data_IF_588311489446
#
_entry.id   IF_588311489446
#
_cell.length_a   1.000
_cell.length_b   1.000
_cell.length_c   1.000
_cell.angle_alpha   90.00
_cell.angle_beta   90.00
_cell.angle_gamma   90.00
#
_symmetry.space_group_name_H-M   'P 1'
#
loop_
_entity.id
_entity.type
_entity.pdbx_description
1 polymer ?
#
# COMPACT_ATOMS: atom_id res chain seq x y z
N UNK A 1 62.33 -3.51 -13.53
CA UNK A 1 60.81 -3.66 -13.16
C UNK A 1 60.63 -3.68 -11.76
N UNK A 2 60.61 -2.67 -11.31
CA UNK A 2 60.21 -2.56 -9.81
C UNK A 2 59.06 -1.27 -9.14
N UNK A 3 58.75 -0.42 -9.93
CA UNK A 3 57.47 0.44 -9.02
C UNK A 3 56.54 0.32 -9.24
N UNK A 4 55.76 -0.52 -10.11
CA UNK A 4 54.53 -0.80 -10.13
C UNK A 4 53.25 -1.32 -9.63
N UNK A 5 54.20 -2.17 -8.25
CA UNK A 5 53.35 -2.68 -7.27
C UNK A 5 52.61 -1.68 -6.07
N UNK A 6 53.23 -0.46 -5.36
CA UNK A 6 52.47 0.19 -4.70
C UNK A 6 51.69 1.07 -5.22
N UNK A 7 51.55 0.98 -6.29
CA UNK A 7 49.97 1.94 -7.11
C UNK A 7 48.87 1.34 -6.87
N UNK A 8 49.20 -0.24 -7.38
CA UNK A 8 48.17 -0.99 -7.50
C UNK A 8 47.01 -1.76 -6.03
N UNK A 9 48.31 -1.06 -5.31
CA UNK A 9 47.75 -1.64 -3.70
C UNK A 9 46.84 -0.68 -3.02
N UNK A 10 47.40 1.00 -3.64
CA UNK A 10 46.90 2.29 -2.99
C UNK A 10 45.48 2.72 -3.87
N UNK A 11 45.13 2.24 -4.83
CA UNK A 11 44.03 2.01 -5.75
C UNK A 11 43.02 1.04 -5.37
N UNK A 12 43.09 -0.09 -5.00
CA UNK A 12 42.63 -0.90 -4.54
C UNK A 12 41.88 -0.49 -2.48
N UNK A 13 42.81 0.36 -2.12
CA UNK A 13 42.66 0.97 -1.27
C UNK A 13 41.85 2.14 -0.91
N UNK A 14 41.77 3.00 -1.67
CA UNK A 14 41.09 4.37 -2.41
C UNK A 14 39.75 3.54 -2.82
N UNK A 15 39.79 2.77 -3.77
CA UNK A 15 38.13 2.13 -3.75
C UNK A 15 37.29 1.42 -3.01
N UNK A 16 38.19 0.89 -2.12
CA UNK A 16 37.21 0.54 -0.92
C UNK A 16 36.74 1.24 -0.30
N UNK A 17 37.37 2.07 0.33
CA UNK A 17 37.17 3.31 1.19
C UNK A 17 36.04 4.44 0.20
N UNK A 18 36.36 4.45 -0.55
CA UNK A 18 34.79 5.04 -1.58
C UNK A 18 33.76 4.65 -1.34
N UNK A 19 34.15 3.02 -1.29
CA UNK A 19 32.61 2.16 -1.14
C UNK A 19 32.05 2.03 0.12
N UNK A 20 33.12 2.31 1.18
CA UNK A 20 32.55 2.22 2.52
C UNK A 20 32.06 3.51 2.53
N UNK A 21 32.44 4.43 2.44
CA UNK A 21 31.56 6.03 2.24
C UNK A 21 30.63 6.41 1.55
N UNK A 22 30.27 5.61 0.30
CA UNK A 22 29.31 5.57 -0.27
C UNK A 22 28.08 4.64 0.69
N UNK A 23 28.65 3.54 1.09
CA UNK A 23 27.69 2.65 1.86
C UNK A 23 27.16 3.63 3.21
N UNK A 24 28.13 4.21 4.16
CA UNK A 24 28.03 5.32 5.03
C UNK A 24 26.83 6.44 5.20
N UNK A 25 27.19 6.71 3.80
CA UNK A 25 26.25 8.18 3.25
C UNK A 25 24.84 7.51 3.01
N UNK A 26 24.57 6.39 2.55
CA UNK A 26 23.30 5.75 2.23
C UNK A 26 22.43 5.44 3.74
N UNK A 27 23.37 5.11 4.19
CA UNK A 27 22.82 4.30 5.88
C UNK A 27 22.08 5.70 6.44
N UNK A 28 22.74 6.95 6.35
CA UNK A 28 22.59 8.29 6.70
C UNK A 28 21.22 8.88 6.51
N UNK A 29 20.74 8.57 5.57
CA UNK A 29 19.32 9.10 4.88
C UNK A 29 18.21 7.77 5.68
N UNK A 30 18.13 6.67 5.95
CA UNK A 30 17.43 6.00 6.78
C UNK A 30 16.80 6.55 8.00
N UNK A 31 15.73 6.76 8.49
CA UNK A 31 14.51 7.26 9.19
C UNK A 31 13.69 6.00 9.61
N UNK A 32 13.87 5.91 11.00
CA UNK A 32 12.92 4.82 11.48
C UNK A 32 11.70 5.50 12.09
N UNK A 33 10.62 4.94 11.70
CA UNK A 33 9.37 6.01 11.98
C UNK A 33 8.03 4.69 12.15
N UNK A 34 7.06 5.28 13.46
CA UNK A 34 5.99 4.50 13.17
C UNK A 34 4.68 5.49 12.83
N UNK A 35 4.41 5.21 11.74
CA UNK A 35 3.78 6.20 10.59
C UNK A 35 2.20 6.23 11.51
N UNK A 36 1.59 5.19 12.09
CA UNK A 36 0.87 5.32 12.23
C UNK A 36 0.74 5.25 14.30
N UNK A 37 -0.71 5.66 14.77
CA UNK A 37 -0.92 5.03 16.02
C UNK A 37 -1.12 3.44 15.73
N UNK A 38 -1.33 2.59 17.54
CA UNK A 38 -1.29 1.88 17.68
C UNK A 38 -2.56 0.84 16.83
N UNK A 39 -4.04 1.80 17.41
CA UNK A 39 -5.49 1.46 17.05
C UNK A 39 -5.68 0.25 18.65
N UNK A 40 -6.68 -0.19 18.19
CA UNK A 40 -6.96 -1.06 18.95
C UNK A 40 -6.79 -3.08 18.57
N UNK A 41 -6.06 -2.86 17.41
CA UNK A 41 -5.26 -4.04 16.77
C UNK A 41 -4.00 -3.89 17.44
N UNK A 42 -3.39 -2.81 17.78
CA UNK A 42 -2.15 -2.96 18.70
C UNK A 42 -0.77 -2.61 17.51
N UNK A 43 -0.67 -2.15 16.31
CA UNK A 43 0.48 -1.85 15.46
C UNK A 43 1.13 -0.85 16.06
N UNK A 44 2.12 -1.57 16.33
CA UNK A 44 3.64 -0.81 16.55
C UNK A 44 5.21 -0.90 16.15
N UNK A 45 5.11 -1.78 14.76
CA UNK A 45 5.62 -2.29 14.41
C UNK A 45 6.68 -0.44 13.54
N UNK A 46 7.51 -0.02 13.88
CA UNK A 46 8.39 0.69 13.33
C UNK A 46 9.02 0.36 11.63
N UNK A 47 8.82 1.49 10.57
CA UNK A 47 8.99 0.89 9.63
C UNK A 47 10.79 1.82 8.82
N UNK A 48 11.33 1.35 7.97
CA UNK A 48 12.70 2.31 7.85
C UNK A 48 12.50 2.51 6.19
N UNK A 49 12.39 4.24 6.58
CA UNK A 49 12.04 4.77 5.38
C UNK A 49 13.16 6.11 4.69
N UNK A 50 13.73 5.61 3.81
CA UNK A 50 14.68 6.30 2.62
C UNK A 50 14.68 7.04 2.10
N UNK A 51 12.94 7.20 1.68
CA UNK A 51 12.14 8.13 0.49
C UNK A 51 11.50 9.10 1.55
N UNK A 52 11.34 10.55 0.69
CA UNK A 52 10.44 10.95 1.14
C UNK A 52 9.26 11.22 1.65
N UNK A 53 8.10 11.27 2.89
CA UNK A 53 6.77 11.35 2.46
C UNK A 53 6.46 12.45 1.31
N UNK A 54 6.48 13.69 0.91
CA UNK A 54 6.64 14.80 0.28
C UNK A 54 6.54 14.53 -1.31
N UNK A 55 8.05 13.72 -1.63
CA UNK A 55 8.01 12.62 -2.91
C UNK A 55 7.01 11.60 -2.95
N UNK A 56 6.93 10.81 -2.22
CA UNK A 56 5.96 10.08 -2.58
C UNK A 56 4.17 10.85 -2.99
N UNK A 57 3.98 11.17 -1.98
CA UNK A 57 2.50 12.31 -2.19
C UNK A 57 2.34 13.08 -3.94
N UNK A 58 3.82 13.53 -4.21
CA UNK A 58 3.32 14.04 -5.98
C UNK A 58 3.12 12.98 -6.55
N UNK A 59 4.30 12.11 -6.71
CA UNK A 59 4.23 10.46 -7.69
C UNK A 59 2.53 10.30 -7.94
N UNK A 60 2.25 10.13 -6.64
CA UNK A 60 0.85 9.48 -6.03
C UNK A 60 -0.42 10.65 -6.95
N UNK A 61 -0.09 11.87 -6.17
CA UNK A 61 -0.83 12.41 -7.26
C UNK A 61 -0.50 12.68 -8.72
N UNK A 62 0.83 12.86 -9.28
CA UNK A 62 1.02 12.80 -10.47
C UNK A 62 0.16 11.35 -11.44
N UNK A 63 0.65 10.34 -10.36
CA UNK A 63 -0.16 9.35 -11.41
C UNK A 63 -1.60 9.23 -11.14
N UNK A 64 -1.76 9.45 -10.29
CA UNK A 64 -3.35 8.95 -10.42
C UNK A 64 -3.87 10.42 -11.19
N UNK A 65 -3.72 11.81 -11.43
CA UNK A 65 -4.32 12.21 -12.37
C UNK A 65 -4.38 11.94 -14.21
N UNK A 66 -2.99 11.31 -14.06
CA UNK A 66 -2.66 10.38 -15.20
C UNK A 66 -4.05 9.48 -15.56
N UNK A 67 -4.07 8.41 -14.49
CA UNK A 67 -5.12 7.49 -14.77
C UNK A 67 -6.16 8.15 -14.80
N UNK A 68 -6.66 9.04 -14.62
CA UNK A 68 -8.00 10.05 -14.30
C UNK A 68 -8.48 10.75 -16.00
N UNK A 69 -7.27 10.92 -16.06
CA UNK A 69 -7.13 11.51 -17.78
C UNK A 69 -7.13 10.66 -18.55
N UNK A 70 -7.01 9.22 -18.59
CA UNK A 70 -6.14 8.52 -19.73
C UNK A 70 -8.00 7.65 -19.53
N UNK A 71 -8.48 7.97 -18.39
CA UNK A 71 -9.48 7.00 -17.87
C UNK A 71 -10.98 7.87 -18.69
N UNK A 72 -10.72 9.38 -18.63
CA UNK A 72 -11.57 9.95 -18.52
C UNK A 72 -11.85 10.21 -20.14
N UNK A 73 -10.83 10.64 -21.26
CA UNK A 73 -10.41 10.26 -22.30
C UNK A 73 -11.21 9.01 -23.15
N UNK A 74 -11.28 7.53 -22.45
CA UNK A 74 -11.79 6.89 -22.47
C UNK A 74 -13.23 6.43 -21.94
N UNK A 75 -13.50 7.61 -22.03
CA UNK A 75 -15.18 7.92 -20.88
C UNK A 75 -15.66 6.09 -20.57
N UNK A 76 -14.37 6.05 -19.43
CA UNK A 76 -14.19 4.89 -18.58
C UNK A 76 -14.31 5.48 -17.07
N UNK A 77 -13.97 6.39 -16.77
CA UNK A 77 -14.48 7.07 -15.31
C UNK A 77 -15.50 7.72 -14.66
N UNK A 78 -15.68 7.00 -13.88
CA UNK A 78 -17.23 7.47 -13.10
C UNK A 78 -18.58 7.50 -14.04
N UNK A 79 -18.77 6.10 -14.67
CA UNK A 79 -19.76 6.04 -15.88
C UNK A 79 -20.73 5.96 -15.33
N UNK A 80 -21.10 5.20 -14.12
CA UNK A 80 -22.36 5.25 -13.39
C UNK A 80 -22.33 5.87 -11.94
N UNK A 81 -23.15 6.82 -11.77
CA UNK A 81 -23.38 7.85 -10.92
C UNK A 81 -23.90 7.25 -9.27
N UNK A 82 -24.72 6.17 -9.20
CA UNK A 82 -25.09 5.34 -8.31
C UNK A 82 -23.96 4.67 -7.67
N UNK A 83 -23.02 3.63 -8.44
CA UNK A 83 -21.93 3.33 -8.00
C UNK A 83 -21.20 4.28 -7.46
N UNK A 84 -21.28 5.38 -7.91
CA UNK A 84 -20.10 6.30 -7.38
C UNK A 84 -20.39 6.63 -6.29
N UNK A 85 -21.49 7.06 -6.17
CA UNK A 85 -22.68 7.46 -4.83
C UNK A 85 -22.24 6.01 -4.06
N UNK A 86 -22.45 5.42 -3.93
CA UNK A 86 -22.23 4.15 -3.22
C UNK A 86 -20.67 3.51 -2.65
N UNK A 87 -19.79 3.99 -3.88
CA UNK A 87 -18.17 4.00 -3.34
C UNK A 87 -18.11 5.40 -2.43
N UNK A 88 -18.44 6.57 -2.92
CA UNK A 88 -17.72 7.90 -2.49
C UNK A 88 -18.71 7.58 -0.66
N UNK A 89 -19.66 6.96 -0.37
CA UNK A 89 -20.62 6.93 1.06
C UNK A 89 -19.72 5.81 1.59
N UNK A 90 -19.18 4.85 1.10
CA UNK A 90 -18.30 3.94 1.80
C UNK A 90 -17.26 4.61 2.55
N UNK A 91 -16.45 5.07 1.54
CA UNK A 91 -14.95 5.87 1.26
C UNK A 91 -15.07 7.13 2.50
N UNK A 92 -16.34 7.79 2.43
CA UNK A 92 -16.76 8.90 3.66
C UNK A 92 -17.03 8.52 5.01
N UNK A 93 -17.21 7.48 5.04
CA UNK A 93 -17.80 6.94 6.69
C UNK A 93 -15.96 6.07 6.88
N UNK A 94 -15.58 5.65 6.07
CA UNK A 94 -14.18 4.83 6.42
C UNK A 94 -13.25 6.39 6.83
N UNK A 95 -12.97 7.17 5.94
CA UNK A 95 -12.06 8.23 6.11
C UNK A 95 -12.31 8.99 7.56
N UNK A 96 -13.72 8.80 7.72
CA UNK A 96 -13.76 9.61 9.46
C UNK A 96 -13.34 9.28 10.37
N UNK A 97 -13.07 7.71 10.08
CA UNK A 97 -12.10 7.21 11.23
C UNK A 97 -10.90 7.18 11.15
N UNK A 98 -10.15 7.69 10.09
CA UNK A 98 -8.91 7.76 9.97
C UNK A 98 -7.69 8.22 10.88
N UNK A 99 -8.44 9.15 11.78
CA UNK A 99 -7.78 10.34 13.12
C UNK A 99 -7.19 9.55 13.93
N UNK A 100 -8.20 8.40 14.16
CA UNK A 100 -7.52 7.30 15.03
C UNK A 100 -6.33 6.23 14.89
N UNK A 101 -5.64 6.22 13.74
CA UNK A 101 -4.34 6.20 13.31
C UNK A 101 -3.41 7.07 13.14
N UNK A 102 -4.08 8.25 12.03
CA UNK A 102 -2.97 9.30 11.78
C UNK A 102 -4.23 10.54 11.41
N UNK A 103 -3.50 11.35 12.65
CA UNK A 103 -4.44 12.89 12.83
C UNK A 103 -4.48 13.56 11.93
N UNK A 104 -2.94 13.54 10.56
CA UNK A 104 -2.79 14.64 9.71
C UNK A 104 -3.84 13.83 8.61
N UNK A 105 -4.11 12.72 8.85
CA UNK A 105 -4.43 12.27 7.40
C UNK A 105 -6.26 12.53 7.29
N UNK A 106 -6.89 13.25 8.09
CA UNK A 106 -8.17 14.07 8.07
C UNK A 106 -8.07 15.21 7.17
N UNK A 107 -6.88 16.06 7.16
CA UNK A 107 -6.15 17.32 5.72
C UNK A 107 -5.93 16.71 5.00
N UNK A 108 -5.94 15.29 4.28
CA UNK A 108 -5.59 14.73 3.09
C UNK A 108 -6.66 15.42 2.07
N UNK A 109 -6.24 15.37 0.54
CA UNK A 109 -7.02 15.45 -0.27
C UNK A 109 -7.42 14.21 -0.68
N UNK A 110 -8.40 13.93 -0.42
CA UNK A 110 -8.98 12.36 -0.18
C UNK A 110 -9.68 12.39 -1.98
N UNK A 111 -9.47 11.57 -2.97
CA UNK A 111 -10.28 11.05 -4.36
C UNK A 111 -11.14 10.14 -4.42
N UNK A 112 -11.82 10.17 -4.83
CA UNK A 112 -12.62 8.46 -4.60
C UNK A 112 -12.85 8.58 -6.18
N UNK A 113 -12.81 7.54 -6.69
CA UNK A 113 -13.14 7.55 -8.31
C UNK A 113 -13.29 5.94 -8.33
N UNK A 114 -14.40 5.90 -9.69
CA UNK A 114 -14.50 4.67 -9.84
C UNK A 114 -14.59 4.46 -11.62
N UNK A 115 -13.49 3.29 -11.82
CA UNK A 115 -13.06 2.72 -12.98
C UNK A 115 -13.79 2.01 -13.76
N UNK A 116 -14.63 2.07 -14.81
CA UNK A 116 -15.15 1.08 -15.47
C UNK A 116 -13.60 -0.01 -16.21
N UNK A 117 -13.82 -0.88 -15.62
CA UNK A 117 -13.10 -2.49 -15.92
C UNK A 117 -13.15 -3.62 -15.82
N UNK A 118 -12.84 -4.52 -16.21
CA UNK A 118 -13.35 -6.08 -15.76
C UNK A 118 -12.36 -6.64 -15.22
N UNK A 119 -10.99 -5.55 -14.60
CA UNK A 119 -10.15 -6.29 -13.78
C UNK A 119 -10.85 -6.29 -12.35
N UNK A 120 -10.80 -7.40 -11.53
CA UNK A 120 -10.81 -7.36 -10.19
C UNK A 120 -9.94 -6.67 -9.05
N UNK A 121 -9.98 -5.36 -8.84
CA UNK A 121 -9.03 -5.01 -8.56
C UNK A 121 -9.41 -3.43 -7.70
N UNK A 122 -8.82 -2.64 -6.67
CA UNK A 122 -8.62 -1.47 -5.75
C UNK A 122 -7.32 -1.41 -5.86
N UNK A 123 -6.99 -0.10 -5.14
CA UNK A 123 -6.27 0.60 -4.56
C UNK A 123 -6.39 1.89 -3.96
N UNK A 124 -5.51 2.52 -2.79
CA UNK A 124 -5.63 3.82 -2.40
C UNK A 124 -3.89 4.10 -2.67
N UNK A 125 -3.61 4.85 -3.27
CA UNK A 125 -2.45 6.00 -3.31
C UNK A 125 -2.13 6.35 -2.21
N UNK A 126 -0.82 6.90 -1.99
CA UNK A 126 -0.51 7.87 -0.79
C UNK A 126 -0.94 9.25 -1.24
N UNK A 127 -1.50 10.15 -0.04
CA UNK A 127 -2.49 11.13 0.22
C UNK A 127 -3.62 10.88 -0.33
N UNK A 128 -4.27 9.75 -0.03
CA UNK A 128 -5.69 9.02 -0.54
C UNK A 128 -6.27 9.43 -1.82
N UNK A 129 -5.72 9.00 -2.22
CA UNK A 129 -6.03 8.69 -3.64
C UNK A 129 -6.63 7.06 -4.12
N UNK A 130 -8.27 7.24 -3.87
CA UNK A 130 -8.62 5.91 -3.85
C UNK A 130 -9.28 5.49 -5.08
N UNK A 131 -9.24 4.54 -6.04
CA UNK A 131 -9.70 3.86 -6.94
C UNK A 131 -10.27 2.15 -6.91
N UNK A 132 -11.36 2.43 -7.10
CA UNK A 132 -12.18 1.47 -7.69
C UNK A 132 -12.76 1.00 -9.09
N UNK A 133 -12.84 -0.35 -9.42
CA UNK A 133 -12.43 -0.97 -10.65
C UNK A 133 -14.09 -1.47 -10.54
N UNK A 134 -15.08 -1.75 -11.13
CA UNK A 134 -16.05 -2.33 -11.74
C UNK A 134 -15.98 -3.86 -11.72
N UNK A 135 -15.05 -4.42 -12.27
CA UNK A 135 -14.58 -5.63 -12.21
C UNK A 135 -14.83 -6.08 -10.38
N UNK A 136 -14.27 -5.77 -9.54
CA UNK A 136 -14.24 -5.93 -8.31
C UNK A 136 -15.74 -5.92 -7.81
N UNK A 137 -16.48 -5.16 -8.49
CA UNK A 137 -17.88 -5.11 -7.47
C UNK A 137 -18.91 -6.28 -8.30
N UNK A 138 -18.67 -6.28 -9.77
CA UNK A 138 -19.51 -6.78 -10.42
C UNK A 138 -19.28 -8.47 -10.39
N UNK A 139 -17.53 -8.85 -10.14
CA UNK A 139 -17.38 -10.30 -11.02
C UNK A 139 -17.76 -10.96 -9.46
N UNK A 140 -17.60 -9.80 -8.06
CA UNK A 140 -17.61 -10.79 -6.92
C UNK A 140 -18.98 -10.56 -6.33
N UNK A 141 -19.84 -9.99 -6.77
CA UNK A 141 -20.89 -9.70 -6.11
C UNK A 141 -21.37 -8.95 -4.92
N UNK A 142 -20.20 -7.94 -4.51
CA UNK A 142 -19.31 -7.50 -3.54
C UNK A 142 -20.82 -6.61 -2.64
N UNK A 143 -20.85 -6.97 -1.51
CA UNK A 143 -21.48 -6.84 -0.48
C UNK A 143 -20.88 -4.81 0.05
N UNK A 144 -21.55 -3.76 0.85
CA UNK A 144 -21.16 -2.84 0.84
C UNK A 144 -20.21 -3.23 2.21
N UNK A 145 -20.50 -4.22 3.02
CA UNK A 145 -19.45 -4.70 3.75
C UNK A 145 -18.29 -4.98 3.40
N UNK A 146 -18.07 -5.66 2.04
CA UNK A 146 -17.12 -6.21 1.57
C UNK A 146 -16.38 -5.61 1.38
N UNK A 147 -16.80 -4.30 0.31
CA UNK A 147 -16.34 -3.45 -0.09
C UNK A 147 -15.84 -2.16 0.51
N UNK A 148 -16.14 -2.20 2.15
CA UNK A 148 -15.81 -1.38 3.09
C UNK A 148 -14.35 -2.12 3.44
N UNK A 149 -14.47 -3.32 3.89
CA UNK A 149 -13.34 -4.37 4.12
C UNK A 149 -12.40 -3.91 3.25
N UNK A 150 -12.49 -4.39 1.37
CA UNK A 150 -11.00 -3.62 0.63
C UNK A 150 -11.03 -2.46 0.55
N UNK A 151 -11.49 -1.28 0.90
CA UNK A 151 -11.74 -0.24 0.48
C UNK A 151 -10.78 0.29 2.18
N UNK A 152 -11.49 0.20 3.16
CA UNK A 152 -10.14 -0.19 4.47
C UNK A 152 -8.72 -0.97 4.34
N UNK A 153 -8.97 -1.72 3.77
CA UNK A 153 -7.28 -2.77 3.47
C UNK A 153 -6.58 -1.51 2.61
N UNK A 154 -6.99 -0.66 1.76
CA UNK A 154 -6.30 0.40 0.60
C UNK A 154 -6.00 1.59 1.44
N UNK A 155 -7.24 1.68 2.15
CA UNK A 155 -6.54 2.98 3.14
C UNK A 155 -5.06 2.44 3.70
N UNK A 156 -5.57 1.32 4.85
CA UNK A 156 -4.64 1.08 5.71
C UNK A 156 -2.75 1.03 4.59
N UNK A 157 -2.48 0.88 3.70
CA UNK A 157 -1.79 0.68 2.59
C UNK A 157 -1.18 2.21 3.00
N UNK A 158 -2.44 2.98 2.53
CA UNK A 158 -1.90 4.43 2.24
C UNK A 158 -1.34 4.98 3.82
N UNK A 159 -2.76 4.88 4.83
CA UNK A 159 -1.97 5.26 6.38
C UNK A 159 -0.78 4.58 6.46
N UNK A 160 -0.11 3.71 6.61
CA UNK A 160 1.19 2.97 7.20
C UNK A 160 2.64 3.49 5.56
N UNK A 161 1.88 3.98 4.86
CA UNK A 161 3.18 4.53 3.95
C UNK A 161 3.34 3.38 3.16
N UNK A 162 3.04 2.39 3.61
CA UNK A 162 3.46 0.50 2.52
C UNK A 162 4.30 1.11 1.29
N UNK A 163 3.90 1.93 0.44
CA UNK A 163 4.63 1.91 -0.79
C UNK A 163 5.86 3.52 -0.36
N UNK A 164 5.79 3.71 0.39
CA UNK A 164 7.08 4.69 1.06
C UNK A 164 7.92 3.76 1.52
N UNK A 165 7.79 2.62 2.06
CA UNK A 165 8.84 2.00 2.60
C UNK A 165 9.06 0.84 1.61
N UNK A 166 8.52 0.39 1.16
CA UNK A 166 8.73 -0.53 -0.12
C UNK A 166 9.69 0.03 -1.41
N UNK A 167 9.37 1.28 -1.29
CA UNK A 167 10.91 2.17 -2.34
C UNK A 167 12.17 2.56 -1.53
N UNK A 168 11.57 2.93 -0.39
CA UNK A 168 13.03 2.68 0.60
C UNK A 168 13.34 1.93 0.31
N UNK A 169 13.24 0.79 0.58
CA UNK A 169 13.78 -0.79 0.48
C UNK A 169 14.49 -1.07 -0.67
N UNK A 170 13.79 -0.44 -1.92
CA UNK A 170 13.90 -1.12 -3.61
C UNK A 170 15.32 0.69 -3.69
N UNK A 171 15.09 1.47 -3.06
CA UNK A 171 16.76 2.31 -3.23
C UNK A 171 18.04 1.99 -2.30
N UNK A 172 17.37 1.57 -1.00
CA UNK A 172 18.48 0.49 -0.65
C UNK A 172 19.20 -0.98 -1.19
N UNK A 173 18.41 -1.26 -1.74
CA UNK A 173 18.85 -2.78 -2.99
C UNK A 173 19.62 -2.22 -4.03
N UNK A 174 19.29 -0.96 -4.26
CA UNK A 174 19.47 0.28 -5.76
C UNK A 174 20.84 0.11 -5.59
N UNK A 175 21.22 0.69 -4.75
CA UNK A 175 22.40 1.59 -4.19
C UNK A 175 23.73 0.09 -4.43
N UNK A 176 22.82 -0.85 -2.78
CA UNK A 176 23.67 -2.38 -2.70
C UNK A 176 24.60 -2.23 -4.33
N UNK A 177 23.15 -2.92 -5.20
CA UNK A 177 23.38 -3.64 -6.94
C UNK A 177 24.46 -3.02 -7.26
N UNK A 178 23.88 -1.23 -7.37
CA UNK A 178 25.21 -0.81 -8.20
C UNK A 178 26.79 -0.61 -7.40
N UNK A 179 26.67 -0.39 -6.44
CA UNK A 179 28.08 -0.86 -5.40
C UNK A 179 28.65 -2.64 -5.45
N UNK A 180 27.41 -3.49 -5.96
CA UNK A 180 28.19 -4.99 -6.09
C UNK A 180 28.16 -4.56 -7.78
N UNK A 181 28.10 -3.93 -8.78
CA UNK A 181 28.89 -3.93 -9.77
C UNK A 181 29.72 -3.20 -10.28
N UNK A 182 30.12 -2.21 -9.61
CA UNK A 182 31.23 -1.22 -9.81
C UNK A 182 32.08 -2.15 -8.86
N UNK A 183 32.10 -2.75 -8.14
CA UNK A 183 32.90 -3.83 -7.16
C UNK A 183 33.28 -4.67 -7.75
N UNK A 184 32.36 -5.22 -8.31
CA UNK A 184 32.26 -6.86 -9.46
C UNK A 184 33.13 -6.09 -10.99
N UNK A 185 32.96 -5.15 -11.33
CA UNK A 185 33.51 -4.70 -12.06
C UNK A 185 35.22 -4.36 -12.33
N UNK A 186 35.51 -3.97 -10.98
CA UNK A 186 37.10 -4.03 -10.85
C UNK A 186 37.54 -4.99 -10.22
N UNK A 187 36.68 -5.89 -10.09
CA UNK A 187 37.34 -7.23 -10.10
C UNK A 187 37.07 -8.13 -11.22
N UNK A 188 36.93 -8.03 -12.22
CA UNK A 188 36.81 -8.41 -13.18
C UNK A 188 35.42 -9.30 -13.87
N UNK A 189 34.56 -8.91 -12.73
CA UNK A 189 33.21 -9.88 -12.97
C UNK A 189 32.04 -8.47 -13.67
N UNK A 190 31.79 -9.51 -14.63
CA UNK A 190 30.53 -8.62 -15.18
C UNK A 190 29.12 -8.74 -14.69
N UNK A 191 28.78 -7.61 -14.52
CA UNK A 191 27.65 -7.52 -13.72
C UNK A 191 26.16 -7.01 -14.90
N UNK A 192 25.12 -7.38 -14.96
CA UNK A 192 24.19 -7.21 -15.91
C UNK A 192 23.53 -5.80 -15.62
N UNK A 193 23.59 -4.87 -16.63
CA UNK A 193 23.17 -3.05 -16.28
C UNK A 193 21.80 -3.33 -16.19
N UNK A 194 21.08 -4.13 -16.55
CA UNK A 194 19.80 -3.95 -16.69
C UNK A 194 19.07 -4.25 -15.53
N UNK A 195 19.38 -4.64 -14.95
CA UNK A 195 19.08 -4.46 -13.13
C UNK A 195 19.21 -2.93 -12.46
N UNK A 196 19.50 -2.42 -13.62
CA UNK A 196 19.03 -0.66 -12.19
C UNK A 196 18.24 -0.08 -13.15
N UNK A 197 17.80 -0.23 -14.16
CA UNK A 197 16.63 0.13 -15.23
C UNK A 197 15.08 0.45 -14.88
N UNK A 198 15.28 -0.68 -14.33
CA UNK A 198 13.70 -0.99 -13.59
C UNK A 198 12.75 -0.34 -12.34
N UNK A 199 13.47 0.85 -11.89
CA UNK A 199 13.05 1.42 -10.63
C UNK A 199 11.79 2.21 -10.73
N UNK A 200 11.38 2.69 -11.95
CA UNK A 200 9.98 3.44 -12.37
C UNK A 200 8.94 2.60 -12.70
N UNK A 201 8.59 1.30 -12.76
CA UNK A 201 7.51 0.42 -12.92
C UNK A 201 7.31 -0.40 -11.33
N UNK A 202 8.08 0.02 -10.91
CA UNK A 202 8.30 -0.96 -9.77
C UNK A 202 7.21 -0.21 -8.23
N UNK A 203 6.66 1.30 -8.55
CA UNK A 203 6.39 2.29 -7.00
C UNK A 203 4.78 1.44 -7.00
N UNK A 204 3.88 0.95 -8.16
CA UNK A 204 2.43 0.74 -7.87
C UNK A 204 1.80 -0.55 -8.34
N UNK A 205 3.30 -1.75 -8.77
CA UNK A 205 2.79 -3.40 -9.81
C UNK A 205 3.95 -4.18 -8.71
N UNK A 206 4.46 -4.01 -7.49
CA UNK A 206 5.29 -4.71 -6.41
C UNK A 206 4.68 -5.41 -5.74
N UNK A 207 4.37 -6.66 -5.63
CA UNK A 207 3.73 -7.22 -4.44
C UNK A 207 3.96 -6.64 -3.17
N UNK A 208 3.29 -6.15 -2.20
CA UNK A 208 3.52 -5.83 -0.90
C UNK A 208 4.17 -6.73 0.13
N UNK A 209 5.07 -6.45 1.14
CA UNK A 209 5.19 -7.89 1.84
C UNK A 209 4.43 -8.65 2.56
N UNK A 210 4.47 -9.74 2.93
CA UNK A 210 3.36 -10.15 4.03
C UNK A 210 3.10 -9.73 5.27
N UNK A 211 3.88 -8.75 5.72
CA UNK A 211 4.16 -8.07 7.16
C UNK A 211 2.95 -6.48 7.06
N UNK A 212 3.12 -6.25 5.36
CA UNK A 212 2.24 -5.11 4.97
C UNK A 212 1.04 -5.15 4.88
N UNK A 213 0.49 -6.94 3.98
CA UNK A 213 -0.35 -7.36 3.80
C UNK A 213 -1.15 -7.13 5.42
N UNK A 214 -0.64 -8.17 6.77
CA UNK A 214 -1.16 -8.45 8.05
C UNK A 214 -1.51 -7.11 8.62
N UNK A 215 -0.33 -6.16 8.49
CA UNK A 215 -1.03 -4.69 9.14
C UNK A 215 -1.92 -3.88 8.03
N UNK A 216 -2.06 -3.94 7.28
CA UNK A 216 -3.52 -3.29 6.19
C UNK A 216 -4.79 -3.68 6.71
N UNK A 217 -4.61 -5.16 6.57
CA UNK A 217 -5.73 -6.31 7.18
C UNK A 217 -6.02 -5.76 8.37
N UNK A 218 -5.69 -5.52 9.30
CA UNK A 218 -5.57 -5.54 10.97
C UNK A 218 -6.27 -4.40 10.99
N UNK A 219 -5.56 -2.79 10.44
CA UNK A 219 -6.03 -1.71 10.17
C UNK A 219 -7.12 -1.61 9.56
N UNK A 220 -7.44 -1.79 8.35
CA UNK A 220 -8.12 -2.15 7.51
C UNK A 220 -9.70 -2.45 8.10
N UNK A 221 -9.79 -3.99 8.88
CA UNK A 221 -10.89 -4.29 9.64
C UNK A 221 -11.43 -3.46 10.52
N UNK A 222 -10.26 -2.77 11.04
CA UNK A 222 -10.52 -1.57 12.87
C UNK A 222 -11.44 -0.60 12.09
N UNK A 223 -10.90 0.04 10.85
CA UNK A 223 -11.41 1.01 10.03
C UNK A 223 -13.25 0.20 9.89
N UNK A 224 -12.73 -0.34 9.19
CA UNK A 224 -14.27 -0.77 8.73
C UNK A 224 -15.59 -0.72 9.76
N UNK A 225 -14.40 -1.49 10.94
CA UNK A 225 -15.90 -1.79 11.96
C UNK A 225 -16.36 -0.56 12.89
N UNK A 226 -15.24 0.31 12.65
CA UNK A 226 -15.85 1.81 13.48
C UNK A 226 -16.86 2.61 12.52
N UNK A 227 -16.64 2.33 11.43
CA UNK A 227 -17.49 2.68 10.15
C UNK A 227 -18.77 2.45 10.49
N UNK A 228 -18.71 1.19 10.87
CA UNK A 228 -20.52 0.41 11.43
C UNK A 228 -20.35 -0.41 10.47
N UNK A 229 -19.21 -1.00 9.14
CA UNK A 229 -19.09 -2.74 8.95
C UNK A 229 -18.76 -3.47 9.59
N UNK A 230 -19.98 -4.48 9.02
CA UNK A 230 -19.79 -5.55 9.55
C UNK A 230 -18.24 -6.42 9.55
N UNK A 231 -17.60 -6.70 10.22
CA UNK A 231 -15.76 -7.28 10.00
C UNK A 231 -15.75 -8.54 9.55
N UNK A 232 -17.02 -9.45 9.83
CA UNK A 232 -16.83 -10.56 9.28
C UNK A 232 -17.02 -10.15 7.78
N UNK A 233 -17.19 -9.80 7.25
CA UNK A 233 -17.46 -9.24 5.64
C UNK A 233 -16.15 -9.72 5.06
N UNK A 234 -14.97 -9.61 6.30
CA UNK A 234 -13.66 -9.48 5.28
C UNK A 234 -13.55 -11.40 4.98
N UNK A 235 -13.44 -12.26 5.78
CA UNK A 235 -13.81 -13.49 5.63
C UNK A 235 -14.68 -13.94 4.01
N UNK A 236 -15.74 -13.59 4.08
CA UNK A 236 -16.78 -13.63 2.69
C UNK A 236 -15.90 -13.65 1.59
N UNK A 237 -15.14 -11.90 1.45
CA UNK A 237 -14.47 -10.83 0.92
C UNK A 237 -13.35 -12.09 0.15
N UNK A 238 -12.43 -12.29 0.70
CA UNK A 238 -11.36 -13.68 0.30
C UNK A 238 -11.82 -14.62 -0.07
N UNK A 239 -13.11 -15.26 0.52
CA UNK A 239 -13.32 -16.66 -0.18
C UNK A 239 -13.91 -16.42 -1.41
N UNK A 240 -14.74 -15.37 -1.52
CA UNK A 240 -15.57 -15.05 -3.12
C UNK A 240 -13.70 -14.73 -4.07
N UNK A 241 -12.94 -13.70 -3.44
CA UNK A 241 -11.69 -13.43 -4.63
C UNK A 241 -11.13 -14.99 -4.72
N UNK A 242 -11.13 -16.16 -3.74
CA UNK A 242 -9.77 -17.28 -4.23
C UNK A 242 -10.75 -17.93 -5.33
N UNK A 243 -12.57 -17.80 -5.36
CA UNK A 243 -13.05 -18.77 -6.55
C UNK A 243 -12.81 -17.51 -8.12
N UNK A 244 -12.81 -16.10 -7.75
CA UNK A 244 -13.00 -16.01 -9.16
C UNK A 244 -11.45 -15.67 -9.78
N UNK A 245 -10.99 -16.15 -11.22
CA UNK A 245 -10.23 -16.09 -11.86
C UNK A 245 -9.68 -17.14 -12.90
N UNK A 246 -10.40 -18.19 -13.44
CA UNK A 246 -10.45 -19.25 -14.48
C UNK A 246 -8.77 -19.58 -14.39
N UNK A 247 -7.93 -20.25 -13.27
CA UNK A 247 -6.71 -20.33 -13.02
C UNK A 247 -5.69 -19.42 -13.10
N UNK A 248 -5.88 -18.28 -13.37
CA UNK A 248 -5.33 -16.51 -12.92
C UNK A 248 -5.67 -15.89 -11.53
N UNK A 249 -4.86 -15.72 -10.86
CA UNK A 249 -5.37 -14.90 -9.68
C UNK A 249 -5.78 -13.73 -10.15
N UNK A 250 -6.90 -12.68 -9.33
CA UNK A 250 -6.90 -11.64 -9.76
C UNK A 250 -5.98 -10.60 -9.55
N UNK A 251 -6.12 -9.45 -10.06
CA UNK A 251 -4.99 -8.50 -9.84
C UNK A 251 -4.50 -8.24 -8.83
N UNK A 252 -6.11 -7.61 -8.07
CA UNK A 252 -5.65 -7.95 -6.43
C UNK A 252 -4.73 -8.49 -5.80
N UNK A 253 -4.89 -10.10 -6.12
CA UNK A 253 -4.09 -10.98 -5.45
C UNK A 253 -2.76 -11.13 -5.94
N UNK A 254 -2.33 -10.47 -7.24
CA UNK A 254 -1.54 -10.18 -7.36
C UNK A 254 -0.51 -9.33 -6.75
N UNK A 255 -0.94 -8.28 -6.25
CA UNK A 255 -0.18 -6.68 -5.74
C UNK A 255 -0.74 -7.37 -4.04
N UNK A 256 -1.64 -7.77 -3.70
CA UNK A 256 -1.85 -8.53 -2.82
C UNK A 256 -1.60 -9.72 -1.85
N UNK A 257 -0.34 -10.28 -2.26
CA UNK A 257 -0.43 -11.75 -1.67
C UNK A 257 -0.84 -12.82 0.07
N UNK A 258 -1.84 -13.05 -0.41
CA UNK A 258 -3.43 -14.04 0.15
C UNK A 258 -1.70 -14.73 1.44
N UNK A 259 -1.44 -14.64 2.54
CA UNK A 259 -1.09 -15.91 3.55
C UNK A 259 -1.78 -16.36 3.85
N UNK A 260 -1.35 -18.17 3.60
CA UNK A 260 -2.29 -19.42 4.31
C UNK A 260 -3.44 -18.94 5.42
N UNK A 261 -2.65 -18.18 6.78
CA UNK A 261 -3.87 -18.04 7.78
C UNK A 261 -3.89 -17.11 7.97
N UNK A 262 -4.39 -16.09 6.35
CA UNK A 262 -5.58 -14.85 6.68
C UNK A 262 -6.13 -14.71 7.18
N UNK A 263 -7.18 -16.17 6.80
CA UNK A 263 -8.69 -16.06 6.89
C UNK A 263 -8.75 -16.49 8.71
N UNK A 264 -7.90 -17.19 9.38
CA UNK A 264 -7.54 -16.84 10.72
C UNK A 264 -7.71 -15.94 11.54
N UNK A 265 -6.79 -15.27 10.71
CA UNK A 265 -5.61 -13.55 11.39
C UNK A 265 -7.64 -13.19 10.99
N UNK A 266 -7.88 -12.90 10.28
CA UNK A 266 -9.10 -12.00 10.04
C UNK A 266 -10.34 -12.45 10.99
N UNK A 267 -10.15 -13.88 11.00
CA UNK A 267 -11.36 -13.94 12.58
C UNK A 267 -11.00 -14.22 13.80
N UNK A 268 -9.66 -13.78 14.35
CA UNK A 268 -8.79 -13.33 15.44
C UNK A 268 -9.34 -11.33 15.40
N UNK A 269 -8.84 -11.05 14.61
CA UNK A 269 -8.99 -9.55 14.61
C UNK A 269 -10.36 -9.09 14.73
N UNK A 270 -11.42 -9.76 13.79
CA UNK A 270 -12.37 -9.65 13.93
C UNK A 270 -13.17 -9.65 15.28
N UNK A 271 -12.31 -10.17 16.44
CA UNK A 271 -12.85 -10.41 17.77
C UNK A 271 -12.95 -9.32 18.33
N UNK A 272 -11.26 -8.65 18.06
CA UNK A 272 -10.73 -7.39 18.87
C UNK A 272 -11.66 -6.38 18.37
N UNK A 273 -12.05 -6.19 16.99
CA UNK A 273 -13.01 -4.88 16.45
C UNK A 273 -14.50 -5.15 16.80
N UNK A 274 -14.86 -6.35 17.06
CA UNK A 274 -16.22 -6.54 17.54
C UNK A 274 -17.36 -5.57 18.83
N UNK A 275 -16.48 -5.32 19.26
CA UNK A 275 -17.18 -4.10 20.15
C UNK A 275 -17.41 -2.43 19.66
N UNK A 276 -16.00 -2.39 18.92
CA UNK A 276 -16.10 -1.20 17.84
C UNK A 276 -17.04 -0.91 17.22
N UNK A 277 -17.40 -2.10 16.17
CA UNK A 277 -18.93 -2.11 15.53
C UNK A 277 -20.05 -2.25 15.82
N UNK A 278 -19.94 -2.93 16.88
CA UNK A 278 -21.71 -2.97 17.82
C UNK A 278 -21.35 -1.47 19.13
N UNK A 279 -20.65 -0.48 18.87
CA UNK A 279 -20.76 0.54 19.57
C UNK A 279 -20.86 1.87 18.30
N UNK A 280 -20.50 1.20 16.72
CA UNK A 280 -20.74 2.03 15.92
C UNK A 280 -22.33 1.84 15.22
N UNK A 281 -22.85 0.58 14.87
CA UNK A 281 -24.40 0.56 14.85
C UNK A 281 -25.01 0.99 15.97
N UNK A 282 -24.43 1.09 17.35
CA UNK A 282 -25.32 1.62 18.18
C UNK A 282 -26.08 2.98 17.63
N UNK A 283 -24.82 3.93 17.95
CA UNK A 283 -24.68 5.38 17.19
C UNK A 283 -25.32 6.02 16.43
N UNK A 284 -25.56 4.84 15.06
CA UNK A 284 -25.94 5.21 13.88
C UNK A 284 -27.31 5.07 13.89
N UNK A 285 -27.99 4.09 14.62
CA UNK A 285 -29.13 3.76 15.07
C UNK A 285 -29.99 5.25 16.32
N UNK A 286 -28.90 5.87 16.85
CA UNK A 286 -29.73 6.63 17.75
C UNK A 286 -29.59 8.01 17.27
N UNK A 287 -28.85 8.40 15.67
CA UNK A 287 -28.82 9.46 15.13
C UNK A 287 -29.90 9.13 13.94
N UNK A 288 -30.10 8.13 13.81
CA UNK A 288 -31.34 8.04 12.74
C UNK A 288 -32.80 8.07 12.92
N UNK A 289 -32.87 8.20 14.47
CA UNK A 289 -34.22 8.61 15.13
C UNK A 289 -34.72 10.24 15.42
N UNK A 290 -35.70 10.47 14.89
CA UNK A 290 -36.36 11.80 15.02
C UNK A 290 -36.02 12.19 15.95
N UNK A 291 -35.34 13.58 16.43
CA UNK A 291 -35.50 14.27 17.58
C UNK A 291 -37.20 14.70 18.40
N UNK A 292 -37.57 13.90 18.77
CA UNK A 292 -38.50 14.71 19.43
C UNK A 292 -38.82 16.41 20.13
#
# INVERSE_FOLDING_TARGET
MLALLPRFKARKAIAIMALAMIAMTALQGCETVQTTQAGAVGITRKQQMGVSREQIDQQSAAAYAQLRQEAGQKRTLNTDPALLARVQGIATRLISQVAVYRPDAVGWKWEVNVFQSEEVNAFCMAGGKIAVYTGLIQQLKITDDELAAVMGHEIAHALREHVREQQSRQQVLGVVGVGAVIGGALLGVTVDPNLAQNGLQVAFGLPHSRQAEVEADDIGLELAARAGYNPKAAITLWQKMSTVGGGRPPAFLSTHPSPESRAADLARVGQIVEPLYQAAIKNQSQTALPRR
#
